data_IF_936349779556
#
_entry.id   IF_936349779556
#
_cell.length_a   1.000
_cell.length_b   1.000
_cell.length_c   1.000
_cell.angle_alpha   90.00
_cell.angle_beta   90.00
_cell.angle_gamma   90.00
#
_symmetry.space_group_name_H-M   'P 1'
#
loop_
_entity.id
_entity.type
_entity.pdbx_description
1 polymer ?
#
# COMPACT_ATOMS: atom_id res chain seq x y z
N UNK A 1 -5.58 -11.28 29.35
CA UNK A 1 -5.94 -10.00 29.13
C UNK A 1 -4.86 -9.23 28.43
N UNK A 2 -3.83 -9.74 27.38
CA UNK A 2 -2.50 -9.35 26.81
C UNK A 2 -2.96 -7.97 26.01
N UNK A 3 -2.49 -6.52 26.29
CA UNK A 3 -3.15 -5.99 25.66
C UNK A 3 -1.68 -5.76 24.53
N UNK A 4 -2.65 -5.92 22.93
CA UNK A 4 -1.43 -5.78 22.40
C UNK A 4 -0.60 -4.49 22.15
N UNK A 5 0.33 -4.94 21.96
CA UNK A 5 1.55 -3.71 21.93
C UNK A 5 1.76 -2.97 20.56
N UNK A 6 1.67 -1.45 20.81
CA UNK A 6 1.79 -0.55 19.73
C UNK A 6 2.96 -1.06 18.59
N UNK A 7 2.42 -1.71 17.43
CA UNK A 7 3.28 -1.68 16.63
C UNK A 7 3.93 -0.16 15.94
N UNK A 8 4.88 -0.28 16.08
CA UNK A 8 5.36 1.06 15.82
C UNK A 8 5.42 0.60 14.47
N UNK A 9 5.32 1.41 13.13
CA UNK A 9 6.19 1.36 11.70
C UNK A 9 7.28 2.49 12.17
N UNK A 10 8.66 1.55 12.18
CA UNK A 10 10.16 2.50 12.15
C UNK A 10 9.86 2.70 10.79
N UNK A 11 10.13 3.78 10.26
CA UNK A 11 9.98 4.16 8.88
C UNK A 11 11.85 4.41 9.02
N UNK A 12 12.29 3.23 8.35
CA UNK A 12 13.67 3.26 7.90
C UNK A 12 14.08 3.67 6.45
N UNK A 13 13.52 4.39 5.85
CA UNK A 13 13.41 4.85 4.64
C UNK A 13 14.12 6.08 4.58
N UNK A 14 13.08 7.36 5.28
CA UNK A 14 13.71 8.54 5.40
C UNK A 14 15.33 8.71 5.76
N UNK A 15 15.52 7.60 7.22
CA UNK A 15 17.01 7.58 7.55
C UNK A 15 17.98 6.97 6.57
N UNK A 16 17.99 6.14 5.36
CA UNK A 16 19.04 5.95 4.37
C UNK A 16 19.13 6.44 3.31
N UNK A 17 18.41 7.80 3.22
CA UNK A 17 18.37 8.71 2.45
C UNK A 17 20.02 10.27 2.37
N UNK A 18 19.94 10.17 3.51
CA UNK A 18 21.02 11.20 3.45
C UNK A 18 22.44 11.00 3.27
N UNK A 19 23.15 11.92 2.50
CA UNK A 19 24.40 11.64 2.00
C UNK A 19 25.99 11.59 3.02
N UNK A 20 25.28 11.31 3.93
CA UNK A 20 26.17 11.91 5.48
C UNK A 20 26.44 10.29 6.39
N UNK A 21 25.97 8.87 6.27
CA UNK A 21 25.82 7.85 6.75
C UNK A 21 27.27 7.84 7.18
N UNK A 22 27.31 8.52 9.01
CA UNK A 22 28.44 7.90 9.60
C UNK A 22 27.60 6.17 10.14
N UNK A 23 28.97 5.39 10.34
CA UNK A 23 28.62 3.94 10.19
C UNK A 23 27.80 4.08 11.70
N UNK A 24 27.48 4.33 12.82
CA UNK A 24 27.04 4.64 13.66
C UNK A 24 25.17 4.92 13.29
N UNK A 25 24.65 5.31 12.07
CA UNK A 25 23.52 5.39 11.79
C UNK A 25 22.68 4.09 10.88
N UNK A 26 23.70 3.66 10.38
CA UNK A 26 23.85 2.32 9.84
C UNK A 26 23.32 1.16 10.75
N UNK A 27 24.13 1.18 11.97
CA UNK A 27 23.83 0.36 12.95
C UNK A 27 22.82 0.26 13.45
N UNK A 28 22.36 1.76 13.97
CA UNK A 28 21.41 2.15 14.61
C UNK A 28 19.82 1.32 13.83
N UNK A 29 20.22 1.69 12.30
CA UNK A 29 19.00 1.15 11.68
C UNK A 29 18.73 -0.19 11.43
N UNK A 30 20.06 -0.52 11.61
CA UNK A 30 20.27 -2.38 11.30
C UNK A 30 19.29 -2.88 13.09
N UNK A 31 19.72 -2.35 13.93
CA UNK A 31 19.37 -2.52 14.97
C UNK A 31 17.65 -2.08 15.44
N UNK A 32 17.03 -1.26 15.24
CA UNK A 32 15.58 -1.06 14.65
C UNK A 32 14.70 -2.41 13.77
N UNK A 33 15.69 -2.61 12.76
CA UNK A 33 15.32 -3.31 12.14
C UNK A 33 15.16 -4.94 12.24
N UNK A 34 16.36 -5.05 13.20
CA UNK A 34 15.76 -6.34 13.95
C UNK A 34 15.06 -6.47 14.98
N UNK A 35 14.52 -5.04 15.69
CA UNK A 35 13.33 -5.12 16.46
C UNK A 35 11.92 -6.04 16.34
N UNK A 36 11.59 -6.81 17.31
CA UNK A 36 10.44 -7.34 17.11
C UNK A 36 9.14 -6.84 16.49
N UNK A 37 9.15 -5.32 17.20
CA UNK A 37 7.67 -4.34 17.04
C UNK A 37 8.33 -4.02 15.29
N UNK A 38 9.23 -4.50 14.42
CA UNK A 38 9.43 -3.74 13.33
C UNK A 38 8.91 -5.01 12.15
N UNK A 39 7.83 -4.95 11.65
CA UNK A 39 7.22 -6.20 11.06
C UNK A 39 7.36 -5.90 9.59
N UNK A 40 8.50 -4.88 9.15
CA UNK A 40 8.36 -4.79 7.47
C UNK A 40 9.74 -4.05 7.45
N UNK A 41 10.77 -3.59 6.61
CA UNK A 41 11.42 -2.75 6.23
C UNK A 41 10.63 -1.71 5.06
N UNK A 42 10.88 -0.25 5.35
CA UNK A 42 9.95 0.68 4.42
C UNK A 42 9.79 2.02 5.40
N UNK A 43 9.30 3.30 5.00
CA UNK A 43 8.79 3.21 3.74
C UNK A 43 10.02 3.37 2.92
N UNK A 44 9.96 2.43 1.87
CA UNK A 44 11.41 2.08 0.93
C UNK A 44 10.83 2.74 -0.39
N UNK A 45 11.70 2.50 -1.65
CA UNK A 45 11.21 2.69 -2.78
C UNK A 45 12.22 3.97 -3.76
N UNK A 46 11.22 4.68 -4.59
CA UNK A 46 11.45 5.76 -5.65
C UNK A 46 10.05 6.22 -5.70
N UNK A 47 10.19 7.72 -5.97
CA UNK A 47 9.49 8.94 -6.02
C UNK A 47 10.53 9.88 -7.44
N UNK A 48 10.19 9.90 -8.05
CA UNK A 48 10.66 10.83 -8.95
C UNK A 48 9.48 11.49 -9.50
N UNK A 49 8.52 12.22 -8.98
CA UNK A 49 7.51 13.12 -8.71
C UNK A 49 7.55 14.10 -8.36
N UNK A 50 7.79 14.11 -6.87
CA UNK A 50 8.37 14.76 -5.80
C UNK A 50 10.20 15.21 -5.60
N UNK A 51 10.74 13.99 -5.87
CA UNK A 51 12.41 14.09 -6.32
C UNK A 51 13.03 15.11 -5.50
N UNK A 52 12.71 14.52 -4.01
CA UNK A 52 13.35 15.52 -2.63
C UNK A 52 14.65 15.16 -2.67
N UNK A 53 15.14 14.29 -3.30
CA UNK A 53 16.45 13.58 -3.47
C UNK A 53 17.03 13.18 -4.73
N UNK A 54 18.01 13.31 -5.39
CA UNK A 54 18.80 12.86 -6.21
C UNK A 54 17.97 11.80 -6.86
N UNK A 55 17.88 11.71 -8.00
CA UNK A 55 17.57 9.54 -8.50
C UNK A 55 18.77 8.76 -8.73
N UNK A 56 20.01 9.35 -8.62
CA UNK A 56 20.82 8.27 -8.36
C UNK A 56 20.93 8.04 -6.68
N UNK A 57 20.38 9.12 -6.05
CA UNK A 57 20.75 8.29 -4.19
C UNK A 57 19.58 7.48 -3.86
N UNK A 58 18.37 8.21 -4.61
CA UNK A 58 17.16 6.91 -4.42
C UNK A 58 17.79 5.76 -4.45
N UNK A 59 17.75 5.27 -5.76
CA UNK A 59 18.63 4.43 -6.35
C UNK A 59 19.29 3.18 -5.51
N UNK A 60 20.69 4.08 -5.28
CA UNK A 60 21.63 3.71 -4.39
C UNK A 60 20.88 3.30 -3.20
N UNK A 61 20.20 3.82 -2.17
CA UNK A 61 19.68 3.67 -0.82
C UNK A 61 18.33 2.65 -0.77
N UNK A 62 18.05 2.60 -1.87
CA UNK A 62 17.13 1.55 -2.37
C UNK A 62 17.41 0.18 -2.69
N UNK A 63 18.53 0.48 -3.25
CA UNK A 63 19.00 -0.94 -3.48
C UNK A 63 19.84 -1.92 -2.28
N UNK A 64 20.42 -0.53 -1.55
CA UNK A 64 20.94 -1.14 0.37
C UNK A 64 19.70 -1.76 1.13
N UNK A 65 18.72 -1.22 0.73
CA UNK A 65 17.23 -1.28 1.94
C UNK A 65 16.92 -2.95 1.33
N UNK A 66 16.90 -3.04 0.00
CA UNK A 66 16.56 -4.26 -0.59
C UNK A 66 17.14 -5.50 -0.30
N UNK A 67 19.07 -4.95 -0.16
CA UNK A 67 19.84 -6.01 0.22
C UNK A 67 19.62 -6.21 1.73
N UNK A 68 19.26 -5.37 2.51
CA UNK A 68 18.80 -5.48 4.39
C UNK A 68 17.67 -6.58 4.63
N UNK A 69 16.51 -6.14 3.89
CA UNK A 69 15.21 -6.60 4.00
C UNK A 69 15.64 -8.31 3.44
N UNK A 70 16.47 -8.80 2.38
CA UNK A 70 17.01 -9.72 1.89
C UNK A 70 17.72 -10.83 2.56
N UNK A 71 18.41 -9.89 3.93
CA UNK A 71 19.31 -10.45 5.02
C UNK A 71 18.32 -10.75 6.39
N UNK A 72 17.80 -9.71 6.34
CA UNK A 72 16.61 -10.01 7.29
C UNK A 72 15.31 -10.91 7.58
N UNK A 73 15.35 -11.48 5.88
CA UNK A 73 13.95 -11.82 5.44
C UNK A 73 12.63 -10.89 6.03
N UNK A 74 12.72 -10.05 5.97
CA UNK A 74 11.97 -8.89 6.65
C UNK A 74 10.81 -8.38 5.32
N UNK A 75 9.34 -8.44 4.85
CA UNK A 75 8.61 -8.03 3.66
C UNK A 75 8.84 -6.50 3.82
N UNK A 76 8.96 -6.12 2.57
CA UNK A 76 9.31 -4.77 2.13
C UNK A 76 7.97 -3.92 1.85
N UNK A 77 7.78 -2.71 2.30
CA UNK A 77 6.73 -1.73 2.31
C UNK A 77 7.18 -0.84 1.38
N UNK A 78 7.18 -0.88 0.30
CA UNK A 78 7.50 0.19 -0.78
C UNK A 78 6.79 1.24 -1.71
N UNK A 79 7.20 2.23 -1.70
CA UNK A 79 6.97 3.50 -2.23
C UNK A 79 7.49 3.39 -4.00
N UNK A 80 6.43 3.66 -4.78
CA UNK A 80 6.92 3.86 -5.92
C UNK A 80 5.99 5.15 -6.39
N UNK A 81 6.43 6.51 -7.11
CA UNK A 81 5.90 7.36 -8.06
C UNK A 81 7.13 7.61 -9.33
N UNK A 82 5.75 7.31 -10.74
CA UNK A 82 7.12 7.39 -11.45
C UNK A 82 8.04 7.23 -11.53
N UNK A 83 8.36 5.74 -11.09
CA UNK A 83 9.85 4.87 -11.11
C UNK A 83 9.90 3.40 -11.30
N UNK A 84 8.78 3.07 -11.85
CA UNK A 84 8.17 1.57 -12.26
C UNK A 84 9.45 0.92 -12.58
N UNK A 85 10.01 1.37 -13.98
CA UNK A 85 11.07 0.46 -14.62
C UNK A 85 12.40 -0.19 -13.40
N UNK A 86 13.10 1.31 -12.86
CA UNK A 86 14.46 0.91 -12.08
C UNK A 86 13.59 0.60 -10.69
N UNK A 87 12.43 0.41 -10.31
CA UNK A 87 12.02 -0.32 -9.38
C UNK A 87 11.79 -1.66 -9.50
N UNK A 88 11.65 -2.17 -10.56
CA UNK A 88 11.10 -3.49 -10.88
C UNK A 88 13.00 -3.81 -11.23
N UNK A 89 13.83 -3.52 -12.14
CA UNK A 89 14.91 -3.31 -12.24
C UNK A 89 15.36 -3.79 -10.91
N UNK A 90 15.45 -2.72 -9.82
CA UNK A 90 16.11 -3.69 -8.77
C UNK A 90 15.47 -4.48 -7.79
N UNK A 91 14.53 -4.31 -7.96
CA UNK A 91 13.98 -6.08 -6.81
C UNK A 91 14.09 -7.23 -7.50
N UNK A 92 14.55 -7.42 -9.08
CA UNK A 92 14.37 -8.12 -9.73
C UNK A 92 16.03 -8.82 -9.88
N UNK A 93 16.70 -7.80 -9.74
CA UNK A 93 18.65 -8.07 -9.83
C UNK A 93 18.19 -8.96 -8.97
N UNK A 94 19.52 -9.84 -9.57
CA UNK A 94 19.91 -11.15 -8.87
C UNK A 94 21.02 -10.50 -7.26
N UNK A 95 19.71 -11.61 -6.06
CA UNK A 95 19.86 -10.91 -5.05
C UNK A 95 20.60 -12.67 -4.17
N UNK A 96 21.92 -12.81 -3.47
CA UNK A 96 22.49 -13.69 -3.31
C UNK A 96 21.46 -14.80 -2.26
N UNK A 97 20.12 -14.00 -2.12
CA UNK A 97 19.29 -14.33 -1.31
C UNK A 97 17.96 -14.38 -2.27
N UNK A 98 17.00 -14.99 -1.41
CA UNK A 98 15.69 -14.66 -2.02
C UNK A 98 15.21 -13.51 -1.48
N UNK A 99 14.57 -12.47 -2.40
CA UNK A 99 13.48 -11.39 -1.91
C UNK A 99 11.90 -11.58 -0.92
N UNK A 100 12.16 -11.17 0.15
CA UNK A 100 11.06 -11.00 1.56
C UNK A 100 9.69 -10.64 0.04
N UNK A 101 8.57 -10.97 0.99
CA UNK A 101 7.46 -10.56 0.52
C UNK A 101 7.61 -8.89 0.21
N UNK A 102 6.77 -8.08 -0.79
CA UNK A 102 6.75 -6.95 -1.28
C UNK A 102 5.56 -6.45 -1.54
N UNK A 103 5.44 -5.30 -0.69
CA UNK A 103 3.76 -4.89 -0.98
C UNK A 103 3.88 -3.42 -1.76
N UNK A 104 3.62 -3.41 -2.96
CA UNK A 104 3.84 -1.94 -3.35
C UNK A 104 2.66 -0.98 -2.98
N UNK A 105 3.29 -0.32 -1.83
CA UNK A 105 1.89 0.37 -1.02
C UNK A 105 1.34 1.32 -2.02
N UNK A 106 -0.23 2.13 -1.32
CA UNK A 106 -0.79 3.38 -2.30
C UNK A 106 -0.41 3.15 -3.56
N UNK A 107 -0.95 2.26 -4.29
CA UNK A 107 -0.75 1.87 -5.61
C UNK A 107 -1.52 2.73 -6.20
N UNK A 108 -1.21 3.88 -7.61
CA UNK A 108 -2.03 4.15 -7.97
C UNK A 108 -1.46 4.24 -9.80
N UNK A 109 -0.75 3.44 -10.05
CA UNK A 109 -0.29 3.25 -11.70
C UNK A 109 -1.56 2.37 -12.51
N UNK A 110 -0.66 2.44 -13.70
CA UNK A 110 -2.19 1.12 -14.80
C UNK A 110 -1.85 0.25 -14.45
N UNK A 111 -2.88 -0.81 -15.28
CA UNK A 111 -2.62 -2.04 -15.13
C UNK A 111 -1.47 -3.12 -15.78
N UNK A 112 -0.86 -2.16 -16.61
CA UNK A 112 0.52 -2.63 -17.18
C UNK A 112 1.85 -2.95 -16.26
N UNK A 113 1.67 -1.60 -15.34
CA UNK A 113 2.83 -1.90 -14.06
C UNK A 113 2.01 -2.50 -13.11
N UNK A 114 0.82 -2.62 -12.27
CA UNK A 114 0.50 -3.90 -11.68
C UNK A 114 0.47 -5.04 -11.75
N UNK A 115 0.02 -5.47 -13.74
CA UNK A 115 0.29 -6.61 -13.75
C UNK A 115 1.95 -6.99 -13.42
N UNK A 116 2.82 -6.20 -13.95
CA UNK A 116 4.38 -6.89 -13.87
C UNK A 116 4.53 -6.96 -12.27
N UNK A 117 3.91 -6.21 -11.23
CA UNK A 117 4.65 -5.99 -9.97
C UNK A 117 3.89 -8.07 -9.72
N UNK A 118 2.80 -8.26 -10.28
CA UNK A 118 2.16 -9.03 -9.74
C UNK A 118 2.85 -10.66 -10.29
N UNK A 119 3.08 -10.63 -11.53
CA UNK A 119 3.80 -11.59 -12.53
C UNK A 119 5.00 -12.19 -11.36
N UNK A 120 5.86 -10.70 -10.69
CA UNK A 120 6.93 -11.45 -9.58
C UNK A 120 6.32 -11.53 -8.47
N UNK A 121 4.67 -11.87 -8.15
CA UNK A 121 4.27 -12.06 -6.77
C UNK A 121 4.12 -10.99 -5.75
N UNK A 122 4.34 -9.89 -6.05
CA UNK A 122 4.25 -8.87 -5.25
C UNK A 122 2.49 -8.32 -4.72
N UNK A 123 2.41 -7.77 -3.28
CA UNK A 123 1.60 -7.30 -3.24
C UNK A 123 0.91 -5.89 -3.77
N UNK A 124 -0.24 -5.50 -3.68
CA UNK A 124 -0.70 -4.23 -4.31
C UNK A 124 -1.56 -3.59 -3.20
N UNK A 125 -0.82 -2.81 -2.45
CA UNK A 125 -1.46 -1.69 -1.45
C UNK A 125 -2.61 -0.84 -2.02
N UNK A 126 -4.26 -0.76 -1.43
CA UNK A 126 -5.18 -0.05 -2.04
C UNK A 126 -5.30 0.78 -1.32
N UNK A 127 -5.70 2.47 -1.43
CA UNK A 127 -5.90 3.16 -0.32
C UNK A 127 -7.31 4.26 -1.10
N UNK A 128 -7.54 4.92 -0.41
CA UNK A 128 -8.73 5.89 -0.04
C UNK A 128 -8.96 6.48 -1.70
N UNK A 129 -7.42 6.06 -2.78
CA UNK A 129 -7.39 6.89 -3.77
C UNK A 129 -8.51 6.80 -4.71
N UNK A 130 -9.33 5.64 -4.41
CA UNK A 130 -10.12 5.48 -5.78
C UNK A 130 -11.03 6.35 -6.16
N UNK A 131 -11.80 6.77 -5.30
CA UNK A 131 -12.55 8.14 -6.06
C UNK A 131 -11.64 9.32 -6.69
N UNK A 132 -11.16 9.46 -6.08
CA UNK A 132 -9.78 10.44 -7.69
C UNK A 132 -8.83 9.61 -8.70
N UNK A 133 -8.74 8.52 -8.94
CA UNK A 133 -8.69 7.53 -9.97
C UNK A 133 -9.35 8.23 -10.72
N UNK A 134 -8.59 8.69 -11.95
CA UNK A 134 -9.24 8.89 -13.72
C UNK A 134 -8.20 8.48 -14.58
N UNK A 135 -7.63 7.28 -14.42
CA UNK A 135 -6.76 6.55 -15.49
C UNK A 135 -7.90 5.37 -16.30
N UNK A 136 -7.82 5.57 -17.44
CA UNK A 136 -8.95 4.88 -17.68
C UNK A 136 -8.02 3.16 -17.56
N UNK A 137 -6.99 3.05 -17.55
CA UNK A 137 -6.57 1.64 -16.89
C UNK A 137 -6.20 1.73 -15.94
N UNK A 138 -6.75 2.41 -14.79
CA UNK A 138 -6.02 2.34 -13.39
C UNK A 138 -7.02 1.68 -12.54
N UNK A 139 -6.33 1.58 -11.10
CA UNK A 139 -7.14 0.69 -9.96
C UNK A 139 -8.34 0.82 -10.03
N UNK A 140 -9.10 1.28 -10.72
CA UNK A 140 -10.84 1.83 -10.53
C UNK A 140 -11.20 0.79 -11.90
N UNK A 141 -10.44 0.43 -12.99
CA UNK A 141 -10.83 0.04 -13.95
C UNK A 141 -10.59 -1.78 -13.89
N UNK A 142 -9.36 -1.38 -13.16
CA UNK A 142 -8.81 -3.04 -12.59
C UNK A 142 -9.86 -3.98 -11.48
N UNK A 143 -10.37 -2.77 -10.82
CA UNK A 143 -11.18 -3.52 -9.98
C UNK A 143 -12.68 -3.62 -10.46
N UNK A 144 -12.84 -3.37 -11.41
CA UNK A 144 -14.24 -3.38 -12.03
C UNK A 144 -14.13 -4.50 -13.07
N UNK A 145 -12.81 -5.21 -13.85
CA UNK A 145 -12.66 -5.87 -14.13
C UNK A 145 -11.86 -7.12 -13.78
N UNK A 146 -12.47 -7.03 -12.60
CA UNK A 146 -11.41 -8.25 -11.24
C UNK A 146 -9.96 -8.91 -11.99
N UNK A 147 -9.25 -8.27 -12.33
CA UNK A 147 -8.04 -8.15 -12.99
C UNK A 147 -7.06 -8.49 -11.65
N UNK A 148 -7.05 -7.69 -10.42
CA UNK A 148 -6.11 -7.85 -9.79
C UNK A 148 -6.67 -8.88 -8.95
N UNK A 149 -5.77 -10.21 -8.60
CA UNK A 149 -6.19 -11.22 -7.70
C UNK A 149 -6.34 -10.83 -6.02
N UNK A 150 -7.50 -11.50 -5.81
CA UNK A 150 -7.65 -10.94 -4.31
C UNK A 150 -6.87 -11.59 -3.28
N UNK A 151 -6.08 -12.48 -3.86
CA UNK A 151 -5.00 -12.85 -2.54
C UNK A 151 -3.33 -11.69 -3.02
N UNK A 152 -3.57 -11.18 -3.43
CA UNK A 152 -2.26 -10.08 -3.30
C UNK A 152 -3.02 -8.45 -2.98
N UNK A 153 -4.12 -8.32 -2.55
CA UNK A 153 -4.60 -7.19 -2.59
C UNK A 153 -4.23 -6.88 -0.55
N UNK A 154 -3.68 -5.79 -0.03
CA UNK A 154 -3.57 -5.15 1.20
C UNK A 154 -4.38 -3.96 0.92
N UNK A 155 -4.85 -3.66 1.46
CA UNK A 155 -5.89 -2.26 1.43
C UNK A 155 -5.10 -1.54 3.14
N UNK A 156 -4.99 -0.40 3.15
CA UNK A 156 -4.64 0.72 3.93
C UNK A 156 -5.17 2.04 3.74
N UNK A 157 -5.16 2.96 5.08
CA UNK A 157 -5.88 4.33 4.65
C UNK A 157 -4.77 5.15 4.40
N UNK A 158 -3.44 4.95 4.31
CA UNK A 158 -2.18 6.16 3.85
C UNK A 158 -2.52 7.71 4.74
N UNK A 159 -3.14 7.17 5.98
CA UNK A 159 -3.19 8.79 6.69
C UNK A 159 -2.26 9.18 7.55
N UNK A 160 -2.46 10.48 7.34
CA UNK A 160 -3.81 11.55 7.34
C UNK A 160 -4.35 11.93 5.83
N UNK A 161 -3.48 11.45 4.94
CA UNK A 161 -3.84 11.32 3.71
C UNK A 161 -4.64 10.20 2.85
N UNK A 162 -4.69 10.36 1.61
CA UNK A 162 -5.99 9.46 0.60
C UNK A 162 -7.36 9.59 1.53
N UNK A 163 -7.79 10.49 1.97
CA UNK A 163 -9.00 10.61 2.23
C UNK A 163 -9.87 10.14 1.39
N UNK A 164 -11.07 9.05 1.38
CA UNK A 164 -12.25 8.36 0.52
C UNK A 164 -13.20 9.39 0.33
N UNK A 165 -13.29 10.21 -0.66
CA UNK A 165 -14.58 11.32 -0.70
C UNK A 165 -15.72 10.54 -1.36
N UNK A 166 -16.30 9.88 -0.22
CA UNK A 166 -17.96 9.15 -0.84
C UNK A 166 -18.59 9.49 -1.43
N UNK A 167 -18.49 11.18 -0.67
CA UNK A 167 -19.87 12.13 -1.27
C UNK A 167 -19.62 12.44 -2.50
N UNK A 168 -18.33 12.20 -3.36
CA UNK A 168 -18.16 12.75 -4.67
C UNK A 168 -19.06 12.50 -5.74
N UNK A 169 -19.79 13.67 -5.86
CA UNK A 169 -20.94 13.42 -7.17
C UNK A 169 -20.43 12.54 -8.80
N UNK A 170 -19.38 12.57 -8.76
CA UNK A 170 -18.85 11.62 -10.05
C UNK A 170 -18.67 9.94 -9.32
N UNK A 171 -18.40 9.81 -8.08
CA UNK A 171 -18.00 8.38 -7.57
C UNK A 171 -19.82 8.24 -7.29
N UNK A 172 -20.53 8.74 -6.80
CA UNK A 172 -22.06 8.65 -6.38
C UNK A 172 -22.64 7.91 -7.61
N UNK A 173 -22.39 8.53 -8.78
CA UNK A 173 -23.00 8.14 -9.94
C UNK A 173 -22.39 6.30 -10.82
N UNK A 174 -21.41 7.16 -10.63
CA UNK A 174 -20.84 5.48 -10.79
C UNK A 174 -20.64 4.59 -10.02
N UNK A 175 -20.58 4.38 -8.78
CA UNK A 175 -21.47 3.08 -8.24
C UNK A 175 -22.83 2.77 -8.42
N UNK A 176 -23.75 4.04 -8.11
CA UNK A 176 -25.35 3.63 -8.87
C UNK A 176 -25.50 2.95 -10.24
N UNK A 177 -24.33 2.70 -10.63
CA UNK A 177 -24.04 2.38 -12.28
C UNK A 177 -24.11 0.74 -12.29
N UNK A 178 -23.08 0.55 -10.81
CA UNK A 178 -22.59 -0.99 -10.89
C UNK A 178 -23.84 -1.33 -10.14
N UNK A 179 -24.62 -0.89 -9.17
CA UNK A 179 -25.91 -1.03 -8.15
C UNK A 179 -27.10 -1.74 -9.10
N UNK A 180 -27.10 -1.52 -10.46
CA UNK A 180 -28.25 -2.11 -11.47
C UNK A 180 -28.03 -3.80 -11.49
N UNK A 181 -26.35 -4.10 -11.42
CA UNK A 181 -26.14 -5.45 -11.33
C UNK A 181 -25.17 -6.20 -10.03
N UNK A 182 -25.29 -5.52 -8.98
CA UNK A 182 -24.39 -5.86 -7.47
C UNK A 182 -25.29 -6.24 -6.82
N UNK A 183 -25.00 -6.86 -5.77
CA UNK A 183 -25.50 -7.54 -4.43
C UNK A 183 -24.66 -6.71 -3.39
N UNK A 184 -24.04 -5.13 -3.48
CA UNK A 184 -24.09 -4.66 -2.44
C UNK A 184 -24.01 -2.99 -2.76
N UNK A 185 -24.74 -2.46 -1.68
CA UNK A 185 -24.83 -0.63 -1.31
C UNK A 185 -23.90 -0.50 -1.06
N UNK A 186 -23.29 0.16 -2.08
CA UNK A 186 -21.83 1.10 -1.99
C UNK A 186 -20.79 1.81 -1.47
N UNK A 187 -21.88 2.34 -0.11
CA UNK A 187 -20.88 2.88 1.30
C UNK A 187 -22.01 2.87 2.42
N UNK A 188 -22.29 1.93 3.70
CA UNK A 188 -22.59 1.86 4.68
C UNK A 188 -22.70 3.06 5.29
N UNK A 189 -23.97 3.15 6.30
CA UNK A 189 -24.55 4.43 7.13
C UNK A 189 -23.09 4.47 8.25
N UNK A 190 -22.74 2.75 8.39
CA UNK A 190 -21.61 3.00 9.70
C UNK A 190 -20.51 3.41 8.83
N UNK A 191 -20.21 2.88 7.95
CA UNK A 191 -18.52 3.64 7.00
C UNK A 191 -18.88 5.45 7.22
N UNK A 192 -20.25 5.53 6.53
CA UNK A 192 -20.35 7.08 6.24
C UNK A 192 -20.02 7.77 7.78
N UNK A 193 -20.90 7.50 9.07
CA UNK A 193 -20.64 7.84 10.15
C UNK A 193 -19.03 8.15 10.54
N UNK A 194 -18.49 7.40 10.65
CA UNK A 194 -16.97 7.38 10.67
C UNK A 194 -16.34 8.20 9.91
N UNK A 195 -16.26 8.59 8.56
CA UNK A 195 -15.96 9.45 7.71
C UNK A 195 -16.52 10.99 8.45
N UNK A 196 -17.46 10.85 8.21
CA UNK A 196 -17.99 12.03 8.84
C UNK A 196 -17.96 12.81 9.95
N UNK A 197 -17.69 11.95 11.42
CA UNK A 197 -17.34 12.21 12.39
C UNK A 197 -15.61 12.53 12.57
N UNK A 198 -14.84 11.69 11.73
CA UNK A 198 -13.47 11.84 12.34
C UNK A 198 -12.34 12.31 11.25
N UNK A 199 -12.89 11.86 10.14
CA UNK A 199 -12.24 12.72 8.47
C UNK A 199 -12.52 13.92 8.10
N UNK A 200 -11.82 14.27 7.59
CA UNK A 200 -12.40 15.58 6.25
C UNK A 200 -11.16 15.31 5.26
N UNK A 201 -10.82 16.16 4.00
CA UNK A 201 -10.54 15.95 3.11
C UNK A 201 -9.07 16.98 3.66
N UNK A 202 -8.43 17.49 4.56
CA UNK A 202 -7.20 17.75 5.09
C UNK A 202 -6.74 16.56 6.21
N UNK A 203 -7.68 16.01 6.56
CA UNK A 203 -7.21 14.57 7.43
C UNK A 203 -8.17 13.89 7.36
N UNK A 204 -7.80 12.95 6.97
CA UNK A 204 -8.24 11.06 7.38
C UNK A 204 -7.54 10.67 8.47
N UNK A 205 -8.09 9.88 9.04
CA UNK A 205 -8.07 8.95 10.25
C UNK A 205 -8.29 7.34 9.83
N UNK A 206 -7.33 6.09 10.10
CA UNK A 206 -7.18 4.85 10.13
C UNK A 206 -8.91 4.41 10.03
N UNK A 207 -9.81 5.29 11.10
CA UNK A 207 -11.34 4.88 11.11
C UNK A 207 -11.67 4.49 9.73
N UNK A 208 -11.03 5.32 8.52
CA UNK A 208 -11.79 5.62 7.31
C UNK A 208 -11.57 4.13 6.24
N UNK A 209 -10.81 3.17 6.66
CA UNK A 209 -10.33 1.84 6.26
C UNK A 209 -11.58 1.15 5.91
N UNK A 210 -12.32 1.38 6.53
CA UNK A 210 -14.46 0.42 6.28
C UNK A 210 -14.59 1.06 4.78
N UNK A 211 -14.18 2.39 4.85
CA UNK A 211 -14.96 2.82 3.67
C UNK A 211 -14.18 2.54 2.54
N UNK A 212 -12.12 2.63 2.53
CA UNK A 212 -11.97 1.93 1.28
C UNK A 212 -12.39 0.87 1.36
N UNK A 213 -12.30 -0.11 2.41
CA UNK A 213 -12.89 -1.86 1.95
C UNK A 213 -14.02 -1.36 1.32
N UNK A 214 -15.29 -1.37 1.63
CA UNK A 214 -16.48 -1.05 1.13
C UNK A 214 -16.60 -0.38 -0.75
N UNK A 215 -15.68 0.97 -0.81
CA UNK A 215 -15.29 1.08 -1.87
C UNK A 215 -14.53 0.50 -2.88
N UNK A 216 -13.90 -0.64 -2.47
CA UNK A 216 -13.64 -1.61 -3.24
C UNK A 216 -14.28 -2.98 -3.38
N UNK A 217 -15.46 -3.14 -2.69
CA UNK A 217 -16.02 -3.95 -3.02
C UNK A 217 -16.79 -3.94 -3.74
N UNK A 218 -17.40 -2.79 -3.62
CA UNK A 218 -18.31 -2.05 -4.59
C UNK A 218 -18.24 -2.13 -5.84
N UNK A 219 -16.70 -1.75 -5.96
CA UNK A 219 -16.03 -1.42 -7.41
C UNK A 219 -15.78 -2.95 -7.99
N UNK A 220 -15.62 -3.92 -7.05
CA UNK A 220 -15.02 -5.46 -7.02
C UNK A 220 -16.22 -6.25 -7.51
N UNK A 221 -17.37 -5.72 -7.32
CA UNK A 221 -18.53 -6.77 -7.24
C UNK A 221 -18.39 -7.67 -5.83
N UNK A 222 -18.50 -8.03 -5.07
CA UNK A 222 -17.94 -8.33 -4.06
C UNK A 222 -18.67 -7.91 -2.93
N UNK A 223 -18.90 -8.89 -2.05
CA UNK A 223 -19.09 -8.34 -0.23
C UNK A 223 -18.31 -7.15 0.62
N UNK A 224 -18.21 -6.57 1.22
CA UNK A 224 -17.41 -5.88 2.34
C UNK A 224 -16.84 -6.69 2.85
N UNK A 225 -17.55 -7.93 3.89
CA UNK A 225 -17.30 -8.85 4.08
C UNK A 225 -16.19 -9.87 3.68
N UNK A 226 -16.59 -10.38 2.59
CA UNK A 226 -15.33 -10.96 1.60
C UNK A 226 -13.90 -10.78 1.41
N UNK A 227 -13.91 -9.09 1.02
CA UNK A 227 -12.95 -8.43 0.77
C UNK A 227 -12.28 -8.03 1.88
N UNK A 228 -13.27 -7.55 3.38
CA UNK A 228 -12.61 -7.57 4.69
C UNK A 228 -11.56 -8.72 5.36
N UNK A 229 -12.22 -9.89 4.92
CA UNK A 229 -11.38 -11.01 5.47
C UNK A 229 -10.22 -11.45 4.72
N UNK A 230 -10.28 -11.39 3.34
CA UNK A 230 -9.35 -11.51 2.25
C UNK A 230 -8.18 -10.63 2.44
N UNK A 231 -8.42 -9.61 2.50
CA UNK A 231 -7.43 -8.53 2.67
C UNK A 231 -6.84 -8.29 4.77
N UNK A 232 -7.57 -8.91 5.12
CA UNK A 232 -6.76 -9.28 7.04
C UNK A 232 -6.28 -10.51 6.88
N UNK A 233 -6.59 -11.48 5.64
CA UNK A 233 -5.62 -13.22 6.00
C UNK A 233 -4.36 -12.53 4.71
N UNK A 234 -4.17 -11.72 3.93
CA UNK A 234 -3.05 -11.29 3.30
C UNK A 234 -2.44 -10.58 4.46
N UNK A 235 -2.81 -9.72 5.14
CA UNK A 235 -1.91 -8.64 5.40
C UNK A 235 -1.33 -9.29 6.68
N UNK A 236 -1.95 -10.19 7.09
CA UNK A 236 -1.12 -10.73 8.73
C UNK A 236 -0.76 -11.82 8.06
N UNK A 237 -0.60 -12.68 6.63
CA UNK A 237 0.54 -13.54 5.99
C UNK A 237 1.91 -12.63 5.64
N UNK A 238 1.63 -11.54 4.69
CA UNK A 238 2.54 -10.34 4.61
C UNK A 238 3.40 -10.32 5.80
N UNK A 239 2.90 -9.54 6.83
CA UNK A 239 3.19 -8.86 8.03
C UNK A 239 4.05 -10.25 9.29
N UNK A 240 3.93 -11.70 8.90
CA UNK A 240 4.33 -12.46 9.45
C UNK A 240 3.14 -12.62 10.96
N UNK A 241 1.98 -12.18 10.90
CA UNK A 241 1.00 -12.18 12.34
C UNK A 241 0.30 -14.01 12.13
N UNK A 242 0.87 -14.53 12.41
CA UNK A 242 0.10 -15.98 12.48
C UNK A 242 -0.65 -15.78 13.58
#
# INVERSE_FOLDING_TARGET
>A
MDRAAPYSLIDIGANLNSHHFKNEELDDVVSRAKAAECVSLGECGLDFNRNFSPPADQLKAFEAQVDLACELQKPLFVHEREAHEDLVKILTKRRQNPLPPVVVHCFTGTWDEAKSYLDFGFYIGLTGFLWKDKLENGVKYMLKNQLLPLDRLLIETDAPYMFPNVKAKKLRNELKSLESNSTSTAISDHAEHFLNNFCNFDRNEPCSLAATCELIAAFWNRTPEEVARRTTENARKFYGFC
#
